data_IF_235327179272
#
_entry.id   IF_235327179272
#
_cell.length_a   1.000
_cell.length_b   1.000
_cell.length_c   1.000
_cell.angle_alpha   90.00
_cell.angle_beta   90.00
_cell.angle_gamma   90.00
#
_symmetry.space_group_name_H-M   'P 1'
#
loop_
_entity.id
_entity.type
_entity.pdbx_description
1 polymer ?
#
# COMPACT_ATOMS: atom_id res chain seq x y z
N UNK A 1 -14.73 -36.01 48.03
CA UNK A 1 -14.96 -34.80 48.73
C UNK A 1 -15.01 -33.67 47.08
N UNK A 2 -16.11 -33.21 46.45
CA UNK A 2 -16.58 -32.18 45.54
C UNK A 2 -16.49 -31.26 45.95
N UNK A 3 -15.73 -30.04 46.11
CA UNK A 3 -15.63 -28.79 46.71
C UNK A 3 -16.56 -28.01 45.22
N UNK A 4 -17.72 -27.75 45.29
CA UNK A 4 -18.15 -26.42 45.07
C UNK A 4 -17.90 -25.33 44.88
N UNK A 5 -17.38 -24.49 43.76
CA UNK A 5 -16.74 -22.87 43.88
C UNK A 5 -18.18 -22.08 44.77
N UNK A 6 -17.65 -21.30 45.35
CA UNK A 6 -18.88 -20.32 46.27
C UNK A 6 -19.00 -19.39 45.29
N UNK A 7 -20.55 -18.80 45.34
CA UNK A 7 -20.76 -18.08 44.29
C UNK A 7 -20.24 -16.32 44.52
N UNK A 8 -19.82 -15.98 45.76
CA UNK A 8 -18.70 -15.47 45.67
C UNK A 8 -17.02 -15.13 45.23
N UNK A 9 -16.75 -16.62 44.83
CA UNK A 9 -15.30 -16.68 43.76
C UNK A 9 -15.86 -16.52 42.49
N UNK A 10 -16.99 -17.66 42.46
CA UNK A 10 -17.26 -17.07 41.03
C UNK A 10 -17.46 -15.29 40.59
N UNK A 11 -17.57 -14.72 41.21
CA UNK A 11 -17.90 -13.12 41.19
C UNK A 11 -16.19 -12.57 41.26
N UNK A 12 -15.52 -13.06 41.98
CA UNK A 12 -14.11 -12.76 41.99
C UNK A 12 -13.52 -12.85 40.70
N UNK A 13 -13.77 -14.06 39.91
CA UNK A 13 -12.75 -14.78 39.35
C UNK A 13 -13.95 -13.98 38.02
N UNK A 14 -15.08 -14.02 37.57
CA UNK A 14 -15.33 -13.41 36.66
C UNK A 14 -15.14 -11.78 36.28
N UNK A 15 -14.86 -10.65 38.01
CA UNK A 15 -14.58 -9.68 37.96
C UNK A 15 -13.55 -9.24 37.12
N UNK A 16 -12.30 -10.05 37.67
CA UNK A 16 -11.00 -10.01 37.38
C UNK A 16 -10.39 -10.50 35.64
N UNK A 17 -11.28 -11.68 34.91
CA UNK A 17 -11.89 -11.75 33.32
C UNK A 17 -12.05 -10.56 33.22
N UNK A 18 -13.03 -10.00 33.12
CA UNK A 18 -13.76 -8.61 32.66
C UNK A 18 -12.42 -7.45 32.87
N UNK A 19 -11.56 -7.27 33.56
CA UNK A 19 -10.57 -6.57 33.74
C UNK A 19 -9.39 -6.65 32.84
N UNK A 20 -9.01 -7.53 32.80
CA UNK A 20 -7.78 -8.55 32.05
C UNK A 20 -8.65 -8.54 30.19
N UNK A 21 -9.46 -8.52 30.41
CA UNK A 21 -10.11 -8.43 28.42
C UNK A 21 -10.35 -7.44 28.23
N UNK A 22 -10.77 -5.87 29.21
CA UNK A 22 -11.27 -4.86 28.76
C UNK A 22 -9.94 -4.09 28.44
N UNK A 23 -8.70 -5.01 28.71
CA UNK A 23 -7.55 -4.49 28.49
C UNK A 23 -6.88 -4.95 27.00
N UNK A 24 -7.20 -5.66 26.87
CA UNK A 24 -6.69 -7.26 25.66
C UNK A 24 -7.29 -6.39 25.04
N UNK A 25 -8.30 -6.00 24.41
CA UNK A 25 -9.25 -5.25 23.16
C UNK A 25 -8.46 -4.19 22.25
N UNK A 26 -8.33 -3.24 23.04
CA UNK A 26 -7.41 -2.31 22.71
C UNK A 26 -6.07 -2.39 21.98
N UNK A 27 -5.42 -3.36 22.95
CA UNK A 27 -3.92 -3.82 22.76
C UNK A 27 -4.06 -4.11 21.40
N UNK A 28 -4.67 -5.46 20.79
CA UNK A 28 -4.95 -6.21 19.68
C UNK A 28 -5.50 -4.80 18.67
N UNK A 29 -6.54 -3.83 18.61
CA UNK A 29 -6.75 -3.09 17.66
C UNK A 29 -5.14 -2.46 17.06
N UNK A 30 -4.52 -1.58 18.27
CA UNK A 30 -3.60 -0.97 18.15
C UNK A 30 -2.31 -1.78 17.25
N UNK A 31 -1.91 -2.98 17.89
CA UNK A 31 -0.91 -3.77 16.79
C UNK A 31 -1.62 -4.16 15.50
N UNK A 32 -2.79 -4.57 15.22
CA UNK A 32 -3.41 -4.87 14.07
C UNK A 32 -3.66 -3.05 12.77
N UNK A 33 -3.47 -2.67 13.58
CA UNK A 33 -3.11 -1.42 12.72
C UNK A 33 -1.63 -0.67 12.16
N UNK A 34 -1.14 -1.00 13.31
CA UNK A 34 0.23 -1.06 13.16
C UNK A 34 1.26 -1.79 11.90
N UNK A 35 0.41 -3.06 12.36
CA UNK A 35 0.34 -4.02 10.95
C UNK A 35 0.50 -3.70 9.57
N UNK A 36 -1.34 -2.86 9.64
CA UNK A 36 -1.81 -2.16 8.16
C UNK A 36 -0.63 -1.34 7.57
N UNK A 37 -0.25 -0.43 8.78
CA UNK A 37 0.60 0.69 8.63
C UNK A 37 2.14 0.35 7.54
N UNK A 38 2.33 -0.68 8.44
CA UNK A 38 3.65 -1.45 8.23
C UNK A 38 3.75 -1.94 6.74
N UNK A 39 2.57 -2.82 6.33
CA UNK A 39 2.01 -3.29 5.05
C UNK A 39 2.19 -2.23 4.07
N UNK A 40 1.15 -1.26 4.10
CA UNK A 40 1.07 0.08 3.68
C UNK A 40 2.36 0.95 3.05
N UNK A 41 3.32 0.85 4.00
CA UNK A 41 4.53 1.64 3.32
C UNK A 41 5.56 0.61 2.20
N UNK A 42 5.31 -0.78 3.15
CA UNK A 42 6.09 -1.77 2.17
C UNK A 42 5.35 -1.73 0.68
N UNK A 43 4.34 -2.07 0.46
CA UNK A 43 3.83 -1.64 -1.02
C UNK A 43 3.82 -0.57 -1.12
N UNK A 44 3.73 0.36 -1.10
CA UNK A 44 3.72 1.57 -1.45
C UNK A 44 5.68 1.57 -2.04
N UNK A 45 6.46 1.37 -1.21
CA UNK A 45 8.44 0.92 -1.77
C UNK A 45 8.56 0.40 -2.58
N UNK A 46 7.11 -0.42 -2.74
CA UNK A 46 7.18 -2.06 -3.85
C UNK A 46 7.07 -1.43 -5.19
N UNK A 47 5.80 -0.36 -5.33
CA UNK A 47 5.29 0.36 -6.46
C UNK A 47 6.20 1.27 -7.18
N UNK A 48 6.71 2.04 -6.03
CA UNK A 48 7.94 3.17 -6.38
C UNK A 48 8.81 2.89 -7.04
N UNK A 49 9.81 1.62 -6.48
CA UNK A 49 10.73 1.20 -7.01
C UNK A 49 10.82 0.97 -8.48
N UNK A 50 9.30 0.04 -8.57
CA UNK A 50 9.41 -0.79 -9.86
C UNK A 50 8.94 0.97 -10.44
N UNK A 51 8.59 1.68 -10.57
CA UNK A 51 8.25 2.82 -11.15
C UNK A 51 9.60 3.94 -11.70
N UNK A 52 10.68 3.66 -10.55
CA UNK A 52 11.59 4.45 -10.70
C UNK A 52 12.90 3.12 -11.56
N UNK A 53 12.29 2.16 -11.68
CA UNK A 53 13.20 1.07 -12.40
C UNK A 53 12.82 1.43 -13.82
N UNK A 54 11.40 1.27 -14.46
CA UNK A 54 10.93 1.87 -15.52
C UNK A 54 11.44 3.21 -15.63
N UNK A 55 11.20 4.19 -15.37
CA UNK A 55 12.14 4.97 -15.38
C UNK A 55 13.65 4.97 -15.80
N UNK A 56 14.50 4.61 -15.14
CA UNK A 56 15.73 4.35 -15.18
C UNK A 56 15.82 3.57 -16.47
N UNK A 57 14.95 2.26 -17.01
CA UNK A 57 15.22 1.62 -18.21
C UNK A 57 14.82 2.39 -19.39
N UNK A 58 13.58 3.21 -18.94
CA UNK A 58 13.57 4.43 -20.55
C UNK A 58 14.69 5.41 -20.86
N UNK A 59 15.24 6.34 -19.39
CA UNK A 59 15.97 6.77 -19.51
C UNK A 59 17.65 6.02 -20.46
N UNK A 60 17.91 4.81 -20.28
CA UNK A 60 18.94 4.43 -20.78
C UNK A 60 18.57 3.37 -21.83
N UNK A 61 17.20 3.60 -22.73
CA UNK A 61 16.91 3.27 -24.14
C UNK A 61 16.82 1.73 -23.80
N UNK A 62 16.66 0.99 -22.99
CA UNK A 62 16.20 -0.32 -22.55
C UNK A 62 15.13 -0.85 -22.72
N UNK A 63 13.85 -0.13 -22.74
CA UNK A 63 12.50 -0.17 -23.75
C UNK A 63 12.10 0.81 -24.51
N UNK A 64 11.07 0.62 -24.87
CA UNK A 64 10.31 1.83 -26.14
C UNK A 64 9.49 0.74 -26.76
N UNK A 65 8.85 1.46 -28.42
CA UNK A 65 8.56 3.06 -28.16
C UNK A 65 8.11 3.88 -26.39
N UNK A 66 8.60 4.54 -26.37
CA UNK A 66 7.91 5.90 -24.93
C UNK A 66 7.07 6.69 -25.67
N UNK A 67 5.61 6.99 -25.43
CA UNK A 67 5.09 8.46 -25.61
C UNK A 67 5.92 10.02 -24.79
N UNK A 68 6.06 10.65 -25.81
CA UNK A 68 6.82 11.94 -25.68
C UNK A 68 6.36 12.82 -23.86
N UNK A 69 4.92 12.70 -23.78
CA UNK A 69 4.03 13.11 -22.66
C UNK A 69 4.07 12.64 -21.61
N UNK A 70 5.20 10.81 -21.79
CA UNK A 70 4.92 10.28 -20.59
C UNK A 70 6.14 10.22 -19.66
N UNK A 71 6.90 11.33 -19.78
CA UNK A 71 8.47 11.74 -19.51
C UNK A 71 9.13 10.61 -19.26
N UNK A 72 8.98 9.76 -19.84
CA UNK A 72 9.73 8.36 -19.23
C UNK A 72 9.01 7.57 -18.08
N UNK A 73 7.96 7.67 -17.39
CA UNK A 73 7.44 6.72 -16.85
C UNK A 73 6.04 6.23 -17.58
N UNK A 74 6.19 5.28 -16.96
CA UNK A 74 4.78 4.33 -17.25
C UNK A 74 3.39 4.78 -17.18
N UNK A 75 2.36 4.60 -18.00
CA UNK A 75 1.25 5.36 -18.37
C UNK A 75 0.15 4.65 -17.46
N UNK A 76 0.13 3.66 -17.35
CA UNK A 76 -0.64 2.48 -16.04
C UNK A 76 0.23 1.89 -14.99
N UNK A 77 -0.16 1.42 -14.08
CA UNK A 77 0.37 0.86 -13.37
C UNK A 77 0.50 -1.11 -13.48
N UNK A 78 -0.62 -1.51 -14.44
CA UNK A 78 -0.30 -2.49 -15.34
C UNK A 78 0.91 -2.62 -15.73
N UNK A 79 1.21 -1.50 -16.78
CA UNK A 79 2.15 -1.43 -17.62
C UNK A 79 3.70 -2.04 -17.14
N UNK A 80 3.69 -1.62 -15.42
CA UNK A 80 4.63 -2.35 -15.28
C UNK A 80 4.78 -3.78 -14.28
N UNK A 81 3.46 -4.41 -14.99
CA UNK A 81 2.72 -5.76 -14.74
C UNK A 81 2.91 -6.85 -15.57
N UNK A 82 2.87 -6.59 -16.95
CA UNK A 82 1.95 -6.99 -18.03
C UNK A 82 3.82 -6.92 -18.89
N UNK A 83 4.45 -6.01 -18.31
CA UNK A 83 6.15 -5.46 -19.41
C UNK A 83 5.94 -5.12 -20.61
N UNK A 84 6.88 -3.84 -20.58
CA UNK A 84 7.44 -3.52 -21.73
C UNK A 84 8.58 -4.11 -22.68
N UNK A 85 7.77 -3.89 -24.24
CA UNK A 85 8.67 -4.34 -25.32
C UNK A 85 10.01 -3.65 -24.79
N UNK A 86 11.57 -4.49 -24.82
CA UNK A 86 12.88 -4.20 -24.70
C UNK A 86 13.29 -4.22 -26.05
N UNK A 87 14.23 -2.65 -26.03
CA UNK A 87 14.57 -2.21 -27.49
C UNK A 87 16.11 -3.33 -27.58
N UNK A 88 15.35 -3.33 -29.18
CA UNK A 88 16.51 -4.42 -29.76
C UNK A 88 16.04 -6.28 -29.95
N UNK A 89 14.94 -6.27 -29.24
CA UNK A 89 15.02 -7.70 -28.48
C UNK A 89 13.10 -7.83 -29.31
N UNK A 90 12.97 -8.94 -30.26
CA UNK A 90 11.71 -8.66 -31.12
C UNK A 90 10.57 -9.33 -29.71
N UNK A 91 10.74 -10.17 -29.24
CA UNK A 91 9.87 -11.06 -28.45
C UNK A 91 10.05 -10.87 -26.72
N UNK A 92 11.15 -10.21 -26.14
CA UNK A 92 11.62 -10.23 -24.73
C UNK A 92 10.32 -9.07 -24.35
N UNK A 93 10.04 -9.10 -23.40
CA UNK A 93 9.42 -7.83 -22.32
C UNK A 93 9.75 -8.10 -21.26
N UNK A 94 10.50 -6.06 -21.14
CA UNK A 94 10.70 -6.38 -19.57
C UNK A 94 10.05 -5.99 -18.16
N UNK A 95 9.63 -6.67 -17.19
CA UNK A 95 8.64 -6.66 -16.25
C UNK A 95 9.08 -6.21 -14.96
N UNK A 96 8.84 -5.45 -14.52
CA UNK A 96 8.98 -3.71 -12.92
C UNK A 96 8.36 -4.56 -11.77
N UNK A 97 7.47 -5.19 -12.37
CA UNK A 97 6.35 -5.81 -11.08
C UNK A 97 5.81 -6.92 -11.29
N UNK A 98 5.66 -7.92 -10.09
CA UNK A 98 4.72 -9.41 -10.19
C UNK A 98 3.25 -9.23 -10.16
N UNK A 99 3.17 -8.35 -9.86
CA UNK A 99 1.61 -7.93 -9.14
C UNK A 99 1.73 -6.76 -8.82
N UNK A 100 0.92 -5.85 -8.96
CA UNK A 100 0.26 -4.88 -8.33
C UNK A 100 -0.28 -5.37 -6.34
N UNK A 101 0.20 -4.62 -5.87
CA UNK A 101 -0.14 -4.83 -4.68
C UNK A 101 -1.35 -4.65 -3.51
N UNK A 102 -1.79 -5.44 -2.84
CA UNK A 102 -2.93 -4.64 -2.59
C UNK A 102 -3.03 -3.62 -1.04
N UNK A 103 -3.31 -3.07 -1.33
CA UNK A 103 -3.52 -2.09 -0.05
C UNK A 103 -4.11 -2.35 0.94
N UNK A 104 -3.34 -1.90 2.65
CA UNK A 104 -4.14 -2.95 3.34
C UNK A 104 -5.19 -2.08 4.07
N UNK A 105 -5.48 -1.03 3.70
CA UNK A 105 -6.55 0.25 4.70
C UNK A 105 -7.52 -0.21 3.51
N UNK A 106 -7.65 0.15 1.92
CA UNK A 106 -8.78 -0.45 1.11
C UNK A 106 -9.30 -1.77 0.77
N UNK A 107 -7.90 -2.78 1.64
CA UNK A 107 -8.35 -4.40 0.76
C UNK A 107 -8.63 -4.19 -0.73
N UNK A 108 -7.82 -3.16 -1.39
CA UNK A 108 -8.02 -3.13 -3.05
C UNK A 108 -6.80 -3.31 -3.40
N UNK A 109 -6.66 -3.07 -5.24
CA UNK A 109 -5.41 -2.69 -5.74
C UNK A 109 -6.04 -1.64 -6.64
N UNK A 110 -6.70 -0.64 -6.04
CA UNK A 110 -6.97 0.37 -6.72
C UNK A 110 -6.51 1.77 -6.37
N UNK A 111 -4.73 1.77 -6.55
CA UNK A 111 -4.06 3.22 -6.05
C UNK A 111 -4.55 4.35 -6.26
N UNK A 112 -5.00 5.16 -5.55
CA UNK A 112 -4.66 6.90 -5.93
C UNK A 112 -3.53 6.98 -7.01
N UNK A 113 -3.29 7.79 -8.28
CA UNK A 113 -2.22 7.38 -9.08
C UNK A 113 -1.82 9.75 -9.13
N UNK A 114 -0.32 9.76 -8.96
CA UNK A 114 -0.07 11.43 -9.17
C UNK A 114 0.79 11.05 -10.62
N UNK A 115 0.84 12.08 -11.88
CA UNK A 115 1.82 12.56 -12.75
C UNK A 115 2.83 13.15 -12.39
N UNK A 116 3.60 13.46 -13.02
CA UNK A 116 5.07 14.04 -12.43
C UNK A 116 4.32 15.64 -12.66
N UNK A 117 2.99 16.08 -13.32
CA UNK A 117 2.78 17.62 -13.86
C UNK A 117 1.76 17.89 -13.00
N UNK A 118 1.19 16.87 -11.94
CA UNK A 118 0.04 16.88 -10.75
C UNK A 118 0.74 17.68 -9.67
N UNK A 119 0.25 18.22 -8.64
CA UNK A 119 0.43 18.97 -7.63
C UNK A 119 0.45 17.70 -6.42
N UNK A 120 1.81 17.76 -5.90
CA UNK A 120 2.42 16.56 -4.54
C UNK A 120 1.15 16.16 -3.91
N UNK A 121 0.31 16.89 -3.46
CA UNK A 121 -1.13 16.94 -2.48
C UNK A 121 -2.19 16.66 -3.52
N UNK A 122 -2.19 16.77 -4.65
CA UNK A 122 -3.31 16.53 -5.52
C UNK A 122 -3.96 14.87 -5.36
N UNK A 123 -5.18 15.12 -5.58
CA UNK A 123 -6.20 13.51 -5.49
C UNK A 123 -6.97 13.46 -6.85
N UNK A 124 -6.57 13.97 -7.94
CA UNK A 124 -6.96 14.03 -9.15
C UNK A 124 -5.70 13.43 -9.88
N UNK A 125 -5.56 12.93 -11.08
CA UNK A 125 -4.70 12.42 -11.48
C UNK A 125 -4.72 12.97 -12.75
N UNK A 126 -3.96 13.63 -13.60
CA UNK A 126 -3.67 13.97 -14.82
C UNK A 126 -3.32 12.80 -15.85
N UNK A 127 -3.72 11.89 -15.73
CA UNK A 127 -3.55 10.98 -16.87
C UNK A 127 -2.39 11.13 -18.35
N UNK A 128 -1.66 11.67 -17.40
CA UNK A 128 -0.12 11.62 -18.82
C UNK A 128 0.61 10.27 -18.24
N UNK A 129 1.02 9.74 -16.82
CA UNK A 129 1.70 9.13 -16.30
C UNK A 129 1.93 8.68 -15.25
N UNK A 130 2.30 7.78 -14.54
CA UNK A 130 2.29 7.31 -13.11
C UNK A 130 3.70 7.63 -12.29
N UNK A 131 3.72 8.63 -12.04
CA UNK A 131 4.90 9.47 -11.24
C UNK A 131 4.97 8.90 -10.11
N UNK A 132 3.96 8.91 -8.89
CA UNK A 132 3.55 8.53 -7.79
C UNK A 132 2.45 7.59 -7.17
N UNK A 133 2.17 6.77 -6.80
CA UNK A 133 1.09 6.25 -5.97
C UNK A 133 0.87 6.71 -4.13
N UNK A 134 0.00 6.39 -3.99
CA UNK A 134 -1.20 6.75 -2.70
C UNK A 134 -2.01 5.86 -2.20
N UNK A 135 -2.72 5.67 -1.12
CA UNK A 135 -3.61 4.78 -0.55
C UNK A 135 -4.74 6.08 -0.91
N UNK A 136 -6.12 5.57 -1.49
CA UNK A 136 -7.04 6.29 -1.19
C UNK A 136 -8.17 5.48 0.50
N UNK A 137 -7.15 5.39 0.48
CA UNK A 137 -8.01 5.93 2.13
C UNK A 137 -7.90 6.78 3.22
N UNK A 138 -9.68 6.77 3.45
CA UNK A 138 -10.07 7.96 4.02
C UNK A 138 -9.30 8.35 5.53
N UNK A 139 -8.91 7.22 6.33
CA UNK A 139 -8.38 6.96 7.63
C UNK A 139 -7.23 8.44 8.02
N UNK A 140 -7.47 8.46 8.71
CA UNK A 140 -5.96 9.51 9.51
C UNK A 140 -4.99 8.76 10.07
N UNK A 141 -4.23 9.22 10.27
CA UNK A 141 -2.98 8.55 11.15
C UNK A 141 -3.54 8.92 12.37
N UNK A 142 -2.38 8.47 12.98
CA UNK A 142 -2.35 8.71 14.52
C UNK A 142 -1.48 9.77 14.96
N UNK A 143 -1.12 10.91 14.27
CA UNK A 143 -0.32 11.69 14.57
C UNK A 143 -1.08 13.04 13.88
N UNK A 144 -2.72 12.69 13.43
CA UNK A 144 -3.90 13.44 12.91
C UNK A 144 -3.61 13.81 11.62
N UNK A 145 -2.51 13.21 10.47
CA UNK A 145 -2.67 13.52 9.17
C UNK A 145 -3.31 12.56 8.41
N UNK A 146 -3.36 12.21 7.31
CA UNK A 146 -3.69 11.34 6.36
C UNK A 146 -2.82 9.83 5.31
N UNK A 147 -3.22 9.59 5.37
CA UNK A 147 -2.68 7.60 4.75
C UNK A 147 -2.34 8.54 3.51
N UNK A 148 -3.31 8.89 2.93
CA UNK A 148 -2.86 9.30 1.75
C UNK A 148 -1.58 10.51 1.13
N UNK A 149 -0.92 10.91 2.16
CA UNK A 149 0.47 11.84 1.50
C UNK A 149 1.62 10.91 2.17
N UNK A 150 1.33 9.89 2.58
CA UNK A 150 2.72 9.26 2.81
C UNK A 150 3.05 8.49 0.76
#
# INVERSE_FOLDING_TARGET
>A
MRRGFSLIELIVAFSILLTLAAMAVPLARYKVRRDKERQLHLALREIRIAIDKYKDAADKGEIGPLKLESEGYSETLEMLVEGVKKSGAVDKKYKFLRRIPIDPLTNSRDWGKRSMQDDPKSTSWGGQNVFDVYTKSTERTRDGGNYSDW
#
